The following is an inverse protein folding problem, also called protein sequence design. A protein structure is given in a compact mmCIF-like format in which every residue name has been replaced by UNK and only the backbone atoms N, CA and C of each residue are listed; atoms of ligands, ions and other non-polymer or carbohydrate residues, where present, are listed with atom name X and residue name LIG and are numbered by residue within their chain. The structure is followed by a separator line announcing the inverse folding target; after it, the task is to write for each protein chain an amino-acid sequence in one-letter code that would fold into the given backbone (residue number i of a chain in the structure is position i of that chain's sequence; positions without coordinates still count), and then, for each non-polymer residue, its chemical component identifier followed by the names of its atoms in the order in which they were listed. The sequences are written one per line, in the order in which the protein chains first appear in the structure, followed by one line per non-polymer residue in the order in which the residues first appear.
data_IF_699235910077
#
_entry.id   IF_699235910077
#
_cell.length_a   1.000
_cell.length_b   1.000
_cell.length_c   1.000
_cell.angle_alpha   90.00
_cell.angle_beta   90.00
_cell.angle_gamma   90.00
#
_symmetry.space_group_name_H-M   'P 1'
#
loop_
_entity.id
_entity.type
_entity.pdbx_description
1 polymer ?
#
# COMPACT_ATOMS: atom_id res chain seq x y z
N UNK A 1 -8.14 16.02 -3.96
CA UNK A 1 -9.57 15.21 -4.72
C UNK A 1 -8.75 13.54 -5.00
N UNK A 2 -10.12 12.97 -4.91
CA UNK A 2 -9.63 11.62 -5.61
C UNK A 2 -10.01 11.54 -6.69
N UNK A 3 -9.52 10.71 -7.50
CA UNK A 3 -9.95 9.98 -8.71
C UNK A 3 -11.12 9.56 -8.88
N UNK A 4 -11.06 8.67 -8.15
CA UNK A 4 -13.10 8.23 -7.77
C UNK A 4 -14.08 9.43 -7.50
N UNK A 5 -13.72 10.64 -6.89
CA UNK A 5 -15.01 11.56 -6.52
C UNK A 5 -14.68 12.49 -7.44
N UNK A 6 -13.93 12.82 -8.90
CA UNK A 6 -14.07 13.27 -10.16
C UNK A 6 -14.53 12.57 -11.17
N UNK A 7 -15.06 10.82 -11.02
CA UNK A 7 -15.74 9.96 -11.58
C UNK A 7 -14.77 9.56 -12.48
N UNK A 8 -13.54 9.42 -12.42
CA UNK A 8 -12.35 8.79 -12.76
C UNK A 8 -12.48 7.52 -12.70
N UNK A 9 -13.11 6.07 -14.09
CA UNK A 9 -12.97 5.08 -13.80
C UNK A 9 -11.00 4.57 -13.13
N UNK A 10 -11.18 4.12 -12.18
CA UNK A 10 -9.86 3.56 -11.75
C UNK A 10 -9.75 2.36 -10.95
N UNK A 11 -8.77 1.76 -10.66
CA UNK A 11 -8.58 0.19 -9.99
C UNK A 11 -7.24 0.67 -9.56
N UNK A 12 -7.19 0.27 -7.83
CA UNK A 12 -6.11 0.06 -7.66
C UNK A 12 -5.71 -1.47 -7.21
N UNK A 13 -4.05 -1.70 -7.68
CA UNK A 13 -3.77 -3.16 -7.99
C UNK A 13 -3.02 -3.47 -6.90
N UNK A 14 -3.06 -4.01 -5.45
CA UNK A 14 -2.12 -4.82 -4.43
C UNK A 14 -1.95 -5.91 -4.46
N UNK A 15 -0.62 -6.52 -4.48
CA UNK A 15 0.14 -7.47 -3.96
C UNK A 15 -0.37 -8.42 -2.90
N UNK A 16 -0.72 -7.78 -2.12
CA UNK A 16 -0.63 -8.29 -0.46
C UNK A 16 -2.37 -8.01 -0.06
N UNK A 17 -2.91 -9.10 0.48
CA UNK A 17 -4.29 -9.45 0.90
C UNK A 17 -4.93 -8.41 1.24
N UNK A 18 -4.41 -7.52 2.17
CA UNK A 18 -4.14 -6.61 2.99
C UNK A 18 -3.92 -5.03 2.39
N UNK A 19 -4.42 -4.00 2.44
CA UNK A 19 -4.17 -2.15 2.02
C UNK A 19 -2.79 -2.25 3.50
N UNK A 20 -2.21 -0.72 3.67
CA UNK A 20 -1.87 -0.17 4.52
C UNK A 20 0.26 -0.18 4.22
N UNK A 21 0.51 -0.52 2.82
CA UNK A 21 1.47 -0.45 2.20
C UNK A 21 2.97 -1.07 3.39
N UNK A 22 4.02 -0.12 3.63
CA UNK A 22 5.23 -0.14 4.75
C UNK A 22 4.51 -0.21 6.23
N UNK A 23 3.60 0.24 6.39
CA UNK A 23 2.64 0.10 7.29
C UNK A 23 2.50 -1.39 8.36
N UNK A 24 1.83 -2.03 6.94
CA UNK A 24 1.33 -3.49 6.87
C UNK A 24 2.72 -4.61 7.04
N UNK A 25 3.64 -3.89 5.47
CA UNK A 25 4.96 -4.69 5.58
C UNK A 25 5.63 -4.93 6.51
N UNK A 26 6.08 -3.86 6.91
CA UNK A 26 7.59 -3.53 7.65
C UNK A 26 6.95 -2.69 9.27
N UNK A 27 6.32 -2.47 9.10
CA UNK A 27 5.37 -2.04 10.92
C UNK A 27 5.12 -2.95 12.25
N UNK A 28 6.03 -3.32 12.78
CA UNK A 28 5.59 -4.25 14.24
C UNK A 28 4.72 -2.70 15.22
N UNK A 29 3.85 -3.62 16.21
CA UNK A 29 3.60 -2.61 17.42
C UNK A 29 4.13 -1.46 18.15
N UNK A 30 5.54 -1.37 17.68
CA UNK A 30 6.17 -0.02 18.39
C UNK A 30 7.00 0.71 17.53
N UNK A 31 6.22 0.17 16.50
CA UNK A 31 6.75 1.19 14.96
C UNK A 31 6.15 2.49 15.16
N UNK A 32 6.45 3.77 14.78
CA UNK A 32 6.10 4.83 14.59
C UNK A 32 6.56 5.95 13.74
N UNK A 33 5.46 6.76 13.29
CA UNK A 33 5.99 7.99 12.62
C UNK A 33 7.23 9.08 12.77
N UNK A 34 7.43 8.99 12.45
CA UNK A 34 9.31 10.17 12.68
C UNK A 34 8.81 11.34 12.57
N UNK A 35 7.60 12.28 11.97
CA UNK A 35 6.73 13.25 11.92
C UNK A 35 5.30 13.61 12.56
N UNK A 36 5.70 14.42 13.16
CA UNK A 36 4.29 15.09 14.27
C UNK A 36 3.10 15.39 13.76
N UNK A 37 2.23 15.35 14.12
CA UNK A 37 0.91 15.29 14.16
C UNK A 37 0.38 16.58 13.61
N UNK A 38 -0.26 17.14 12.81
CA UNK A 38 -1.03 16.39 12.22
C UNK A 38 -0.67 16.37 10.12
N UNK A 39 0.93 16.17 10.53
CA UNK A 39 2.23 16.51 9.26
C UNK A 39 1.95 14.79 9.01
N UNK A 40 1.81 13.57 9.16
CA UNK A 40 1.70 12.39 8.55
C UNK A 40 0.16 12.12 8.08
N UNK A 41 -1.08 12.53 8.16
CA UNK A 41 -2.41 12.52 8.86
C UNK A 41 -2.90 12.09 7.44
N UNK A 42 -3.60 11.06 7.14
CA UNK A 42 -4.53 10.95 6.10
C UNK A 42 -6.00 12.15 5.85
N UNK A 43 -6.16 12.61 4.64
CA UNK A 43 -7.24 13.44 4.43
C UNK A 43 -8.65 12.82 4.97
N UNK A 44 -9.00 12.26 6.21
CA UNK A 44 -10.08 11.64 6.64
C UNK A 44 -10.78 12.48 7.52
N UNK A 45 -11.85 12.48 8.46
CA UNK A 45 -12.81 12.53 9.33
C UNK A 45 -12.27 11.56 10.55
N UNK A 46 -12.11 12.04 11.92
CA UNK A 46 -11.93 10.84 12.97
C UNK A 46 -12.23 11.70 14.40
N UNK A 47 -13.13 11.03 14.75
CA UNK A 47 -13.21 11.71 16.30
C UNK A 47 -12.44 12.08 17.19
N UNK A 48 -11.17 11.19 17.41
CA UNK A 48 -10.10 11.32 18.20
C UNK A 48 -8.95 11.08 17.29
N UNK A 49 -8.10 12.69 17.82
CA UNK A 49 -6.82 12.49 16.84
C UNK A 49 -5.95 11.90 17.26
N UNK A 50 -5.10 11.45 16.25
CA UNK A 50 -3.59 10.02 16.64
C UNK A 50 -2.67 10.45 17.58
N UNK A 51 -1.93 9.88 18.26
CA UNK A 51 -0.48 10.18 18.93
C UNK A 51 -0.47 11.06 17.93
N UNK A 52 0.91 11.87 18.69
CA UNK A 52 1.81 13.02 17.84
C UNK A 52 2.64 12.40 17.07
N UNK A 53 3.18 11.32 17.44
CA UNK A 53 3.95 10.25 16.60
C UNK A 53 3.36 9.18 16.11
N UNK A 54 2.44 8.58 15.55
CA UNK A 54 1.63 7.99 15.38
C UNK A 54 2.25 5.93 15.38
N UNK A 55 1.38 5.80 15.96
CA UNK A 55 2.08 4.33 15.65
C UNK A 55 1.29 3.50 14.50
N UNK A 56 1.97 2.12 14.30
CA UNK A 56 1.60 1.43 12.69
C UNK A 56 0.38 1.26 12.65
N UNK A 57 -0.43 1.02 14.24
CA UNK A 57 -1.97 0.60 13.91
C UNK A 57 -2.74 1.41 13.90
N UNK A 58 -2.52 2.71 14.30
CA UNK A 58 -2.98 4.00 14.21
C UNK A 58 -2.92 4.51 12.85
N UNK A 59 -1.95 4.57 11.85
CA UNK A 59 -1.78 4.89 10.45
C UNK A 59 -2.91 3.87 9.44
N UNK A 60 -2.70 2.29 9.76
CA UNK A 60 -3.56 1.44 9.71
C UNK A 60 -4.92 1.55 9.21
N UNK A 61 -5.49 2.25 10.97
CA UNK A 61 -7.05 2.52 10.76
C UNK A 61 -7.11 3.77 10.08
N UNK A 62 -6.24 4.48 9.77
CA UNK A 62 -6.15 5.52 8.81
C UNK A 62 -6.51 5.32 7.69
N UNK A 63 -5.64 4.52 7.17
CA UNK A 63 -6.67 3.91 5.72
C UNK A 63 -7.57 3.08 5.69
N UNK A 64 -7.85 2.16 6.93
CA UNK A 64 -9.49 1.55 6.38
C UNK A 64 -10.25 3.00 6.28
N UNK A 65 -10.02 3.76 7.18
CA UNK A 65 -11.35 5.05 7.28
C UNK A 65 -11.43 6.00 5.81
N UNK A 66 -9.89 5.97 5.46
CA UNK A 66 -9.82 6.42 4.39
C UNK A 66 -10.64 5.71 2.76
N UNK A 67 -10.55 4.59 3.10
CA UNK A 67 -11.11 3.36 2.46
C UNK A 67 -12.67 3.71 2.60
N UNK A 68 -13.38 3.79 3.63
CA UNK A 68 -15.06 3.66 3.94
C UNK A 68 -15.43 4.98 3.52
N UNK A 69 -15.06 6.37 3.97
CA UNK A 69 -15.21 7.68 3.64
C UNK A 69 -15.27 7.88 2.15
N UNK A 70 -14.31 7.16 1.13
CA UNK A 70 -13.93 7.64 0.25
C UNK A 70 -14.85 6.22 -0.81
N UNK A 71 -15.69 5.53 -0.10
CA UNK A 71 -16.03 4.38 -0.83
C UNK A 71 -15.09 3.47 -1.73
N UNK A 72 -13.76 3.31 -1.28
CA UNK A 72 -12.58 3.00 -2.23
C UNK A 72 -12.43 1.62 -2.62
N UNK A 73 -13.42 0.85 -1.49
CA UNK A 73 -13.48 -0.18 -1.38
C UNK A 73 -13.34 -1.34 -2.64
N UNK A 74 -14.21 -0.95 -3.49
CA UNK A 74 -14.72 -1.66 -4.64
C UNK A 74 -13.61 -1.48 -6.15
N UNK A 75 -12.77 -0.52 -5.90
CA UNK A 75 -11.80 -0.27 -6.91
C UNK A 75 -10.36 -0.61 -6.53
N UNK A 76 -10.03 -1.50 -4.93
CA UNK A 76 -8.90 -1.95 -4.49
C UNK A 76 -8.80 -3.71 -4.66
N UNK A 77 -8.46 -4.02 -5.80
CA UNK A 77 -7.81 -5.35 -5.59
C UNK A 77 -6.54 -5.72 -5.52
N UNK A 78 -6.97 -6.41 -3.86
CA UNK A 78 -5.62 -6.88 -3.29
C UNK A 78 -5.56 -8.60 -4.20
N UNK A 79 -4.09 -8.84 -3.60
CA UNK A 79 -3.55 -10.65 -4.43
C UNK A 79 -3.48 -10.00 -5.42
N UNK A 80 -2.95 -8.72 -6.22
CA UNK A 80 -2.81 -8.78 -8.04
C UNK A 80 -1.81 -7.70 -7.65
N UNK A 81 -0.43 -8.48 -8.42
CA UNK A 81 0.52 -8.59 -8.18
C UNK A 81 1.14 -7.86 -9.21
N UNK A 82 1.64 -6.90 -9.88
CA UNK A 82 1.60 -5.89 -11.07
C UNK A 82 3.50 -6.50 -11.22
N UNK A 83 3.89 -7.40 -12.69
CA UNK A 83 4.66 -7.64 -12.93
C UNK A 83 5.74 -6.39 -14.02
N UNK A 84 5.12 -5.75 -14.70
CA UNK A 84 5.29 -4.69 -16.03
C UNK A 84 4.77 -3.89 -16.09
N UNK A 85 4.77 -2.99 -16.14
CA UNK A 85 3.90 -1.46 -16.56
C UNK A 85 4.42 -1.01 -17.91
N UNK A 86 3.82 -0.30 -19.05
CA UNK A 86 4.72 -0.22 -20.37
C UNK A 86 3.51 0.67 -20.90
N UNK A 87 3.72 1.97 -22.01
CA UNK A 87 2.86 2.19 -22.51
C UNK A 87 2.99 1.78 -24.30
N UNK A 88 1.98 1.26 -24.51
CA UNK A 88 1.46 0.57 -25.33
C UNK A 88 1.28 1.79 -27.29
N UNK A 89 0.82 3.08 -26.89
CA UNK A 89 0.83 4.52 -27.31
C UNK A 89 0.50 5.57 -26.88
N UNK A 90 0.39 6.84 -27.67
CA UNK A 90 0.05 7.86 -26.70
C UNK A 90 -1.01 7.35 -26.02
N UNK A 91 -1.39 8.43 -24.74
CA UNK A 91 -2.32 7.76 -23.53
C UNK A 91 -2.76 6.32 -23.51
N UNK A 92 -2.00 5.54 -23.60
CA UNK A 92 -2.53 4.24 -23.44
C UNK A 92 -1.65 3.30 -22.97
N UNK A 93 -1.10 2.89 -21.87
CA UNK A 93 -0.75 1.86 -20.66
C UNK A 93 -1.31 0.73 -20.70
N UNK A 94 -0.45 -0.61 -20.35
CA UNK A 94 -0.96 -1.69 -20.19
C UNK A 94 0.41 -2.30 -18.82
N UNK A 95 -0.45 -2.58 -17.88
CA UNK A 95 -0.22 -3.17 -16.94
C UNK A 95 -0.11 -5.04 -17.30
N UNK A 96 0.68 -5.75 -17.01
CA UNK A 96 0.77 -7.04 -16.53
C UNK A 96 1.29 -7.87 -15.24
N UNK A 97 0.32 -8.84 -14.64
CA UNK A 97 0.19 -9.43 -13.42
C UNK A 97 -0.02 -10.72 -13.20
N UNK A 98 0.21 -10.98 -12.04
CA UNK A 98 -0.51 -12.31 -11.49
C UNK A 98 -1.53 -11.70 -10.53
N UNK A 99 -2.61 -12.67 -10.04
CA UNK A 99 -3.28 -13.30 -8.71
C UNK A 99 -2.94 -14.36 -8.39
N UNK A 100 -3.86 -15.05 -7.69
CA UNK A 100 -3.81 -16.61 -6.78
C UNK A 100 -4.68 -17.45 -8.49
N UNK A 101 -5.76 -16.50 -8.88
CA UNK A 101 -6.12 -17.26 -9.96
C UNK A 101 -5.67 -17.43 -11.18
N UNK A 102 -4.53 -16.86 -11.38
CA UNK A 102 -4.22 -16.52 -12.93
C UNK A 102 -3.02 -15.65 -13.29
N UNK A 103 -3.16 -15.49 -14.50
CA UNK A 103 -2.14 -14.03 -15.49
C UNK A 103 -3.11 -12.42 -15.73
N UNK A 104 -2.79 -11.90 -15.55
CA UNK A 104 -3.88 -10.84 -16.22
C UNK A 104 -3.02 -9.55 -16.98
N UNK A 105 -4.15 -9.19 -17.79
CA UNK A 105 -3.45 -8.03 -18.28
C UNK A 105 -4.64 -6.73 -18.31
N UNK A 106 -3.96 -5.17 -18.09
CA UNK A 106 -5.08 -4.45 -18.00
C UNK A 106 -4.93 -3.20 -18.87
N UNK A 107 -5.69 -2.85 -19.52
CA UNK A 107 -5.19 -1.54 -20.01
C UNK A 107 -5.55 -0.10 -19.80
N UNK A 108 -5.28 0.69 -19.77
CA UNK A 108 -5.55 2.10 -18.98
C UNK A 108 -4.60 3.11 -19.77
N UNK A 109 -5.67 4.50 -19.73
CA UNK A 109 -4.89 5.64 -20.45
C UNK A 109 -3.84 6.59 -19.79
N UNK A 110 -4.16 5.91 -18.43
CA UNK A 110 -2.75 6.49 -17.26
C UNK A 110 -2.47 5.24 -16.57
N UNK A 111 -1.09 5.30 -16.17
CA UNK A 111 -0.61 3.98 -15.04
C UNK A 111 0.05 4.86 -13.74
N UNK A 112 -0.48 5.16 -12.88
CA UNK A 112 0.28 5.86 -11.35
C UNK A 112 0.65 4.47 -10.25
N UNK A 113 2.06 4.52 -10.36
CA UNK A 113 2.92 3.99 -9.93
C UNK A 113 3.07 4.56 -8.25
N UNK A 114 2.56 3.83 -7.68
CA UNK A 114 2.63 4.28 -5.55
C UNK A 114 3.81 3.08 -4.87
N UNK A 115 4.69 2.70 -5.69
CA UNK A 115 5.39 1.62 -4.91
C UNK A 115 6.67 2.32 -3.82
N UNK A 116 6.45 1.55 -2.86
CA UNK A 116 7.28 1.70 -1.82
C UNK A 116 9.09 1.72 -2.58
N UNK A 117 9.96 2.70 -2.95
CA UNK A 117 11.29 3.12 -3.03
C UNK A 117 12.25 3.52 -2.66
N UNK A 118 11.90 3.51 -1.26
CA UNK A 118 12.52 3.93 0.15
C UNK A 118 13.19 3.18 0.80
N UNK A 119 12.08 1.91 1.38
CA UNK A 119 12.79 1.19 2.08
C UNK A 119 13.14 -0.34 0.99
N UNK A 120 14.12 -0.43 0.84
CA UNK A 120 14.64 -1.63 -0.11
C UNK A 120 14.87 -3.23 0.68
N UNK A 121 14.71 -4.44 0.19
CA UNK A 121 14.58 -5.50 1.03
C UNK A 121 15.06 -5.13 1.86
N UNK A 122 15.04 -6.52 3.25
CA UNK A 122 14.99 -5.43 4.56
C UNK A 122 16.75 -6.60 3.87
N UNK A 123 17.90 -6.11 4.65
CA UNK A 123 19.10 -6.78 4.99
C UNK A 123 19.34 -8.12 5.57
N UNK A 124 19.77 -8.95 4.98
CA UNK A 124 19.90 -10.29 5.60
C UNK A 124 21.50 -10.38 6.14
N UNK A 125 21.63 -10.22 7.41
CA UNK A 125 23.06 -10.24 7.96
C UNK A 125 23.35 -11.89 8.52
N UNK A 126 24.08 -12.49 7.56
CA UNK A 126 24.09 -13.73 8.13
C UNK A 126 25.09 -13.89 9.53
N UNK A 127 24.44 -14.24 10.25
CA UNK A 127 25.18 -14.49 11.88
C UNK A 127 25.89 -16.31 11.90
N UNK A 128 27.13 -16.38 11.98
CA UNK A 128 27.47 -17.59 12.16
C UNK A 128 26.38 -18.39 14.06
N UNK A 129 25.70 -19.42 13.51
CA UNK A 129 24.84 -20.09 14.88
C UNK A 129 23.71 -19.42 14.39
N UNK A 130 23.03 -18.47 13.98
CA UNK A 130 22.01 -18.01 13.58
C UNK A 130 21.04 -19.05 13.47
N UNK A 131 21.23 -20.26 12.96
CA UNK A 131 20.21 -21.59 12.55
C UNK A 131 20.21 -22.15 14.03
N UNK A 132 20.93 -21.72 14.86
CA UNK A 132 20.81 -22.75 16.39
C UNK A 132 19.82 -21.64 17.48
N UNK A 133 19.68 -20.65 16.92
CA UNK A 133 18.10 -20.49 18.17
C UNK A 133 17.19 -20.75 17.48
N UNK A 134 16.73 -21.98 18.77
CA UNK A 134 15.80 -22.06 18.89
C UNK A 134 14.52 -20.75 19.73
N UNK A 135 14.13 -20.12 18.65
CA UNK A 135 12.69 -19.43 19.42
C UNK A 135 11.94 -20.03 20.35
N UNK A 136 11.56 -19.38 21.41
CA UNK A 136 10.98 -20.10 22.93
C UNK A 136 9.89 -19.56 22.77
#
# INVERSE_FOLDING_TARGET
STYVREGVLCSLLEKSSAFGGVWRWHGNPFSRVNTTEPGYRLRIKRPEPNTNHSYSYEILTDCQLAIEQHSLAAHIHCNSEVTSVFRTAPASWTALGSTWSGRFSIGSEWAVLCTNRRLGTPRVLPIATEDRLAGD
#
